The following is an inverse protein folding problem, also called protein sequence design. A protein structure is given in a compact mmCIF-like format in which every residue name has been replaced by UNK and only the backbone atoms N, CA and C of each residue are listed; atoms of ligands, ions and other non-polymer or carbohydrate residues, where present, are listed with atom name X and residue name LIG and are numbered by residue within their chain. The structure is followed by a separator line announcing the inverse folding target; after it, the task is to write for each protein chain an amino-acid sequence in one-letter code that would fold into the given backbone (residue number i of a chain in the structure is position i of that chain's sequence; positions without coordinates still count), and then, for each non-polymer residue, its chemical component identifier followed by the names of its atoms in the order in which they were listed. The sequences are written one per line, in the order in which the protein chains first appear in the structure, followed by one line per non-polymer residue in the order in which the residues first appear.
data_IF_504468060266
#
_entry.id   IF_504468060266
#
_cell.length_a   1.000
_cell.length_b   1.000
_cell.length_c   1.000
_cell.angle_alpha   90.00
_cell.angle_beta   90.00
_cell.angle_gamma   90.00
#
_symmetry.space_group_name_H-M   'P 1'
#
loop_
_entity.id
_entity.type
_entity.pdbx_description
1 polymer ?
#
# COMPACT_ATOMS: atom_id res chain seq x y z
N UNK A 1 3.27 -6.13 -9.35
CA UNK A 1 2.64 -5.03 -8.19
C UNK A 1 1.22 -5.11 -8.25
N UNK A 2 0.53 -4.26 -8.15
CA UNK A 2 -1.02 -4.34 -7.82
C UNK A 2 -1.38 -4.12 -9.44
N UNK A 3 -0.91 -3.44 -9.78
CA UNK A 3 -1.70 -2.70 -10.99
C UNK A 3 -1.11 -3.68 -12.30
N UNK A 4 -0.17 -4.45 -12.33
CA UNK A 4 0.16 -5.21 -13.61
C UNK A 4 -0.56 -6.55 -13.17
N UNK A 5 -0.58 -6.96 -11.82
CA UNK A 5 -1.14 -8.07 -11.47
C UNK A 5 -2.87 -8.08 -11.36
N UNK A 6 -3.44 -7.10 -11.03
CA UNK A 6 -4.74 -6.94 -11.13
C UNK A 6 -5.21 -6.43 -12.73
N UNK A 7 -4.69 -5.69 -14.08
CA UNK A 7 -4.99 -5.66 -14.79
C UNK A 7 -4.57 -6.91 -15.61
N UNK A 8 -3.48 -7.58 -15.70
CA UNK A 8 -3.33 -8.46 -15.91
C UNK A 8 -4.60 -10.06 -16.04
N UNK A 9 -4.88 -10.54 -14.33
CA UNK A 9 -5.90 -10.75 -14.53
C UNK A 9 -7.06 -10.69 -15.17
N UNK A 10 -7.37 -9.75 -14.85
CA UNK A 10 -8.83 -8.81 -15.40
C UNK A 10 -8.67 -9.00 -17.09
N UNK A 11 -7.46 -8.72 -17.90
CA UNK A 11 -7.50 -8.76 -19.10
C UNK A 11 -8.01 -10.61 -19.65
N UNK A 12 -7.35 -11.52 -18.53
CA UNK A 12 -7.57 -12.65 -18.97
C UNK A 12 -8.87 -13.31 -18.42
N UNK A 13 -9.70 -12.27 -18.08
CA UNK A 13 -10.86 -12.90 -17.00
C UNK A 13 -10.63 -14.09 -16.25
N UNK A 14 -9.57 -14.08 -15.27
CA UNK A 14 -9.13 -15.21 -14.77
C UNK A 14 -9.94 -14.54 -13.30
N UNK A 15 -11.08 -15.77 -12.80
CA UNK A 15 -11.22 -15.15 -11.36
C UNK A 15 -11.46 -15.91 -10.40
N UNK A 16 -11.15 -16.27 -9.22
CA UNK A 16 -11.31 -17.14 -8.09
C UNK A 16 -13.24 -18.11 -7.81
N UNK A 17 -13.62 -17.86 -8.78
CA UNK A 17 -15.15 -18.54 -9.34
C UNK A 17 -15.15 -19.58 -9.93
N UNK A 18 -15.27 -20.81 -9.07
CA UNK A 18 -15.20 -21.92 -9.61
C UNK A 18 -16.26 -22.49 -10.73
N UNK A 19 -17.45 -21.72 -10.27
CA UNK A 19 -18.72 -21.93 -10.77
C UNK A 19 -18.90 -21.13 -12.50
N UNK A 20 -17.90 -20.31 -13.02
CA UNK A 20 -17.95 -20.18 -13.86
C UNK A 20 -18.39 -20.83 -15.12
N UNK A 21 -19.22 -20.44 -15.90
CA UNK A 21 -19.93 -21.58 -16.97
C UNK A 21 -18.92 -20.85 -18.44
N UNK A 22 -19.27 -21.31 -19.60
CA UNK A 22 -18.92 -20.85 -20.80
C UNK A 22 -19.04 -19.27 -21.15
N UNK A 23 -18.21 -18.71 -21.71
CA UNK A 23 -17.88 -16.77 -21.66
C UNK A 23 -18.14 -16.44 -20.01
N UNK A 24 -18.02 -16.85 -19.30
CA UNK A 24 -18.14 -16.25 -18.06
C UNK A 24 -16.53 -16.43 -17.59
N UNK A 25 -15.74 -15.25 -16.47
CA UNK A 25 -14.39 -15.26 -16.28
C UNK A 25 -14.11 -16.91 -15.68
N UNK A 26 -13.06 -17.58 -16.06
CA UNK A 26 -12.40 -18.82 -16.36
C UNK A 26 -11.32 -18.64 -14.44
N UNK A 27 -11.67 -19.98 -14.15
CA UNK A 27 -11.10 -20.39 -12.52
C UNK A 27 -9.86 -20.45 -12.76
N UNK A 28 -9.19 -19.79 -11.73
CA UNK A 28 -7.75 -19.79 -10.99
C UNK A 28 -8.12 -19.39 -10.00
N UNK A 29 -7.12 -20.27 -8.99
CA UNK A 29 -7.15 -19.99 -7.35
C UNK A 29 -5.81 -18.97 -7.33
N UNK A 30 -5.06 -18.47 -8.17
CA UNK A 30 -4.63 -17.13 -7.72
C UNK A 30 -5.31 -15.95 -9.05
N UNK A 31 -6.66 -16.23 -9.56
CA UNK A 31 -7.52 -14.99 -10.41
C UNK A 31 -7.79 -14.16 -9.74
N UNK A 32 -8.71 -13.11 -9.78
CA UNK A 32 -9.68 -12.08 -8.86
C UNK A 32 -10.45 -12.73 -8.01
N UNK A 33 -10.41 -12.40 -6.99
CA UNK A 33 -11.64 -13.21 -6.13
C UNK A 33 -12.68 -12.20 -6.72
N UNK A 34 -13.87 -12.94 -6.77
CA UNK A 34 -15.30 -11.93 -7.00
C UNK A 34 -15.80 -11.61 -5.80
N UNK A 35 -16.25 -10.73 -5.37
CA UNK A 35 -16.67 -10.04 -4.30
C UNK A 35 -17.82 -9.29 -4.50
N UNK A 36 -19.01 -9.90 -3.68
CA UNK A 36 -20.32 -8.92 -4.12
C UNK A 36 -20.16 -7.51 -3.77
N UNK A 37 -20.77 -6.19 -4.51
CA UNK A 37 -20.65 -4.87 -4.48
C UNK A 37 -19.52 -4.05 -4.93
N UNK A 38 -17.97 -5.13 -4.75
CA UNK A 38 -16.85 -4.39 -5.31
C UNK A 38 -16.05 -5.16 -6.54
N UNK A 39 -16.15 -6.30 -6.22
CA UNK A 39 -15.28 -7.13 -8.01
C UNK A 39 -16.38 -7.99 -8.17
N UNK A 40 -16.81 -7.90 -9.77
CA UNK A 40 -17.92 -8.94 -10.08
C UNK A 40 -17.71 -9.43 -11.84
N UNK A 41 -18.45 -9.93 -12.77
CA UNK A 41 -18.47 -10.22 -13.44
C UNK A 41 -19.86 -9.26 -14.33
N UNK A 42 -19.56 -8.73 -15.02
CA UNK A 42 -20.49 -7.56 -16.48
C UNK A 42 -21.67 -8.32 -16.60
N UNK A 43 -22.83 -7.92 -16.63
CA UNK A 43 -23.85 -8.65 -16.81
C UNK A 43 -24.73 -7.74 -17.69
N UNK A 44 -25.47 -8.41 -18.80
CA UNK A 44 -26.82 -8.19 -19.76
C UNK A 44 -27.26 -6.34 -19.26
N UNK A 45 -27.40 -6.82 -17.87
CA UNK A 45 -27.70 -5.59 -16.98
C UNK A 45 -27.43 -4.48 -16.33
N UNK A 46 -25.80 -4.74 -16.93
CA UNK A 46 -24.75 -3.44 -15.81
C UNK A 46 -24.51 -2.47 -17.21
N UNK A 47 -24.67 -1.35 -16.29
CA UNK A 47 -24.24 0.05 -17.01
C UNK A 47 -23.47 0.12 -18.22
N UNK A 48 -22.33 -0.65 -17.63
CA UNK A 48 -20.79 -1.13 -18.42
C UNK A 48 -20.79 -1.88 -19.40
N UNK A 49 -21.92 -2.99 -19.90
CA UNK A 49 -22.58 -3.52 -20.84
C UNK A 49 -23.22 -2.32 -21.74
N UNK A 50 -24.19 -1.50 -21.19
CA UNK A 50 -24.63 -0.48 -22.03
C UNK A 50 -23.77 0.46 -22.63
N UNK A 51 -22.88 0.83 -22.20
CA UNK A 51 -21.81 1.42 -22.65
C UNK A 51 -21.51 0.48 -23.92
N UNK A 52 -20.97 -0.17 -23.43
CA UNK A 52 -19.95 -1.28 -25.00
C UNK A 52 -20.49 -3.06 -24.14
N UNK A 53 -21.82 -3.46 -25.86
CA UNK A 53 -21.92 -4.74 -25.27
C UNK A 53 -20.29 -5.28 -25.41
N UNK A 54 -19.13 -5.22 -25.98
CA UNK A 54 -17.70 -5.63 -25.96
C UNK A 54 -17.85 -6.23 -23.77
N UNK A 55 -18.04 -5.72 -23.36
CA UNK A 55 -17.76 -5.55 -21.54
C UNK A 55 -18.56 -6.73 -21.33
N UNK A 56 -19.31 -7.21 -21.71
CA UNK A 56 -20.13 -8.57 -21.37
C UNK A 56 -18.63 -9.75 -20.99
N UNK A 57 -19.33 -10.19 -19.87
CA UNK A 57 -18.86 -11.30 -19.19
C UNK A 57 -17.12 -10.94 -18.69
N UNK A 58 -16.97 -9.23 -19.12
CA UNK A 58 -15.57 -8.84 -18.66
C UNK A 58 -15.48 -8.71 -16.62
N UNK A 59 -14.26 -8.38 -15.83
CA UNK A 59 -14.31 -8.12 -14.82
C UNK A 59 -14.52 -6.90 -14.16
N UNK A 60 -14.92 -6.50 -13.61
CA UNK A 60 -15.82 -5.32 -13.07
C UNK A 60 -15.36 -4.78 -11.64
N UNK A 61 -14.69 -4.21 -11.24
CA UNK A 61 -14.23 -3.40 -9.99
C UNK A 61 -14.59 -2.36 -9.67
N UNK A 62 -15.08 -2.28 -8.48
CA UNK A 62 -15.69 -0.96 -7.25
C UNK A 62 -14.27 -0.29 -7.00
N UNK A 63 -13.65 0.94 -7.62
CA UNK A 63 -12.74 1.28 -7.30
C UNK A 63 -12.69 2.76 -7.56
N UNK A 64 -11.48 3.86 -7.14
CA UNK A 64 -11.16 4.85 -7.69
C UNK A 64 -10.62 4.88 -9.06
N UNK A 65 -11.77 5.90 -10.02
CA UNK A 65 -11.79 6.34 -11.13
C UNK A 65 -10.37 6.71 -12.41
N UNK A 66 -9.56 7.22 -11.48
CA UNK A 66 -8.26 6.65 -12.02
C UNK A 66 -8.01 8.43 -11.99
N UNK A 67 -6.39 8.76 -12.90
CA UNK A 67 -6.00 9.99 -13.25
C UNK A 67 -6.76 10.87 -14.21
N UNK A 68 -7.20 10.19 -15.01
CA UNK A 68 -7.65 10.52 -16.55
C UNK A 68 -9.11 11.17 -16.31
N UNK A 69 -9.78 11.41 -14.82
CA UNK A 69 -10.93 11.71 -14.70
C UNK A 69 -10.63 13.31 -13.79
N UNK A 70 -9.16 13.33 -13.98
CA UNK A 70 -8.60 14.79 -12.86
C UNK A 70 -7.79 15.86 -14.08
N UNK A 71 -8.66 17.02 -14.48
CA UNK A 71 -7.93 17.61 -15.66
C UNK A 71 -7.40 18.69 -14.66
N UNK A 72 -7.87 19.39 -13.62
CA UNK A 72 -7.40 20.14 -12.59
C UNK A 72 -7.38 19.44 -11.36
N UNK A 73 -6.31 19.38 -10.61
CA UNK A 73 -6.21 18.57 -9.53
C UNK A 73 -6.70 19.54 -8.20
N UNK A 74 -6.72 21.11 -8.21
CA UNK A 74 -7.11 21.95 -6.95
C UNK A 74 -8.56 21.76 -7.25
N UNK A 75 -9.64 20.85 -7.75
CA UNK A 75 -10.92 21.44 -8.35
C UNK A 75 -11.60 20.08 -8.57
N UNK A 76 -10.66 19.12 -9.32
CA UNK A 76 -11.45 17.62 -9.84
C UNK A 76 -11.56 16.62 -8.53
N UNK A 77 -12.26 16.02 -8.94
CA UNK A 77 -12.27 14.59 -7.84
C UNK A 77 -12.79 13.60 -9.03
N UNK A 78 -11.54 12.77 -8.97
CA UNK A 78 -12.35 11.76 -10.02
C UNK A 78 -13.48 10.28 -9.04
N UNK A 79 -13.79 10.51 -7.88
CA UNK A 79 -14.56 9.48 -7.46
C UNK A 79 -14.03 8.31 -7.67
N UNK A 80 -15.07 7.55 -6.59
CA UNK A 80 -14.76 5.92 -6.55
C UNK A 80 -16.24 5.34 -7.32
N UNK A 81 -16.31 4.29 -8.61
CA UNK A 81 -17.35 3.76 -8.86
C UNK A 81 -17.20 2.89 -9.69
N UNK A 82 -17.95 1.83 -10.05
CA UNK A 82 -17.56 0.76 -11.11
C UNK A 82 -16.66 1.09 -12.54
N UNK A 83 -15.58 0.40 -12.62
CA UNK A 83 -14.58 0.05 -13.32
C UNK A 83 -14.72 -0.78 -14.59
N UNK A 84 -13.77 -1.14 -15.71
CA UNK A 84 -13.07 -2.23 -15.35
C UNK A 84 -12.22 -2.81 -15.32
N UNK A 85 -12.02 -3.68 -14.34
CA UNK A 85 -10.75 -4.84 -14.47
C UNK A 85 -9.36 -3.70 -15.17
N UNK A 86 -9.48 -4.29 -16.00
CA UNK A 86 -8.57 -3.75 -17.32
C UNK A 86 -7.89 -2.14 -16.86
N UNK A 87 -9.06 -1.26 -16.58
CA UNK A 87 -8.96 -0.13 -16.16
C UNK A 87 -8.29 0.23 -14.66
N UNK A 88 -8.07 -0.59 -13.83
CA UNK A 88 -7.82 -0.16 -12.50
C UNK A 88 -6.44 0.55 -12.35
N UNK A 89 -6.84 1.42 -11.39
CA UNK A 89 -5.18 1.93 -11.03
C UNK A 89 -5.25 2.28 -9.42
N UNK A 90 -3.92 2.11 -8.98
CA UNK A 90 -3.55 2.55 -8.12
C UNK A 90 -3.85 4.19 -7.71
N UNK A 91 -4.25 4.35 -6.23
CA UNK A 91 -4.61 5.73 -5.62
C UNK A 91 -3.53 6.57 -5.64
N UNK A 92 -3.14 6.98 -6.98
CA UNK A 92 -1.87 7.48 -7.16
C UNK A 92 -2.04 8.59 -8.26
N UNK A 93 -0.93 9.37 -8.39
CA UNK A 93 -0.82 10.46 -9.72
C UNK A 93 -0.51 10.04 -10.45
N UNK A 94 -1.03 10.39 -11.87
CA UNK A 94 -0.54 9.36 -13.42
C UNK A 94 0.74 9.56 -13.46
N UNK A 95 1.80 10.39 -12.89
CA UNK A 95 3.17 10.33 -12.84
C UNK A 95 3.93 9.49 -12.07
N UNK A 96 2.93 9.27 -11.08
CA UNK A 96 3.73 8.52 -10.01
C UNK A 96 3.38 7.25 -9.78
N UNK A 97 2.52 6.07 -10.53
CA UNK A 97 1.64 4.99 -9.97
C UNK A 97 2.80 4.31 -9.27
N UNK A 98 3.57 3.93 -9.34
CA UNK A 98 4.78 3.42 -8.59
C UNK A 98 6.36 3.58 -8.10
N UNK A 99 7.08 3.14 -7.06
CA UNK A 99 8.29 3.04 -7.13
C UNK A 99 8.89 2.38 -8.02
N UNK A 100 10.20 3.21 -8.63
CA UNK A 100 10.89 2.69 -9.82
C UNK A 100 11.95 1.47 -9.41
N UNK A 101 11.20 0.54 -8.26
CA UNK A 101 12.33 -0.41 -8.12
C UNK A 101 11.79 -1.68 -7.48
N UNK A 102 12.27 -2.62 -6.97
CA UNK A 102 12.01 -3.83 -6.09
C UNK A 102 11.14 -3.58 -5.39
N UNK A 103 9.39 -4.44 -5.63
CA UNK A 103 8.35 -4.28 -4.89
C UNK A 103 8.89 -4.94 -3.27
N UNK A 104 9.45 -6.16 -3.16
CA UNK A 104 9.62 -6.35 -2.06
C UNK A 104 10.43 -6.43 -1.31
N UNK A 105 11.09 -5.73 -0.26
CA UNK A 105 10.02 -5.54 0.62
C UNK A 105 9.59 -4.22 0.44
N UNK A 106 8.13 -3.93 1.38
CA UNK A 106 7.80 -2.45 1.35
C UNK A 106 8.88 -1.65 2.42
N UNK A 107 9.41 -0.66 1.93
CA UNK A 107 10.20 0.32 2.58
C UNK A 107 9.18 0.86 3.76
N UNK A 108 8.38 1.44 3.32
CA UNK A 108 7.70 2.23 4.36
C UNK A 108 7.03 1.02 5.65
N UNK A 109 7.01 -0.11 5.09
CA UNK A 109 6.81 -1.10 6.54
C UNK A 109 8.04 -1.45 7.21
N UNK A 110 9.05 -1.51 6.56
CA UNK A 110 10.34 -1.74 7.67
C UNK A 110 11.09 -0.74 8.02
N UNK A 111 10.71 0.53 7.16
CA UNK A 111 11.82 1.90 8.28
C UNK A 111 10.58 2.19 9.60
N UNK A 112 9.62 2.08 9.14
CA UNK A 112 8.50 2.46 10.05
C UNK A 112 8.53 1.56 11.30
N UNK A 113 8.78 0.51 11.12
CA UNK A 113 8.87 -0.49 12.20
C UNK A 113 9.76 -0.87 12.38
N UNK A 114 11.18 -0.47 12.19
CA UNK A 114 12.18 -0.43 12.50
C UNK A 114 12.21 1.58 13.54
N UNK A 115 11.60 2.15 13.44
CA UNK A 115 12.16 3.57 13.49
C UNK A 115 11.15 3.79 14.73
N UNK A 116 9.83 2.48 14.93
CA UNK A 116 9.29 2.48 15.79
C UNK A 116 9.65 1.27 17.01
N UNK A 117 10.23 0.46 16.65
CA UNK A 117 11.10 -0.31 17.68
C UNK A 117 12.50 0.88 18.64
N UNK A 118 12.88 1.60 17.69
CA UNK A 118 14.06 2.80 18.06
C UNK A 118 14.00 3.44 18.97
N UNK A 119 12.41 3.97 18.64
CA UNK A 119 11.82 4.56 19.46
C UNK A 119 11.56 4.74 20.68
N UNK A 120 10.54 3.08 21.07
CA UNK A 120 10.31 2.78 22.04
C UNK A 120 11.72 2.10 23.57
N UNK A 121 12.90 1.68 22.67
CA UNK A 121 14.06 1.35 23.23
C UNK A 121 14.50 2.69 23.66
N UNK A 122 14.55 3.98 23.14
CA UNK A 122 14.89 4.85 23.26
C UNK A 122 14.52 5.67 24.62
N UNK A 123 13.10 5.67 24.17
CA UNK A 123 11.95 6.64 25.40
C UNK A 123 11.62 5.47 26.57
N UNK A 124 12.27 4.30 26.09
CA UNK A 124 12.16 3.00 27.66
C UNK A 124 10.01 3.04 27.48
N UNK A 125 9.83 3.60 26.35
CA UNK A 125 8.04 3.45 26.63
C UNK A 125 7.53 3.26 24.96
N UNK A 126 6.64 2.68 25.08
CA UNK A 126 6.17 2.40 23.89
C UNK A 126 4.91 3.24 23.11
N UNK A 127 4.64 4.16 23.52
CA UNK A 127 3.40 5.50 23.70
C UNK A 127 4.27 6.93 23.23
N UNK A 128 3.28 7.51 22.50
CA UNK A 128 4.06 8.78 22.56
C UNK A 128 4.43 9.81 23.81
N UNK A 129 4.82 10.93 23.72
CA UNK A 129 5.24 11.51 24.72
C UNK A 129 3.92 12.26 24.68
N UNK A 130 3.45 12.81 26.01
CA UNK A 130 1.74 12.66 26.40
C UNK A 130 1.00 11.77 25.91
N UNK A 131 1.07 10.84 25.76
CA UNK A 131 0.29 9.65 25.45
C UNK A 131 -0.30 9.68 23.92
N UNK A 132 -0.40 10.41 23.30
CA UNK A 132 -1.01 10.62 21.86
C UNK A 132 -0.04 11.21 20.72
N UNK A 133 0.50 10.60 19.78
CA UNK A 133 1.10 11.81 18.14
C UNK A 133 -0.59 11.94 17.97
N UNK A 134 0.08 12.92 17.15
CA UNK A 134 -1.44 13.47 16.13
C UNK A 134 -0.61 14.19 14.80
N UNK A 135 -1.87 13.93 14.11
CA UNK A 135 -1.31 14.64 12.76
C UNK A 135 -3.04 15.17 12.17
N UNK A 136 -2.57 16.76 12.08
CA UNK A 136 -3.46 17.28 11.09
C UNK A 136 -3.92 17.42 10.13
N UNK A 137 -4.52 16.47 9.09
CA UNK A 137 -5.57 17.20 7.66
C UNK A 137 -6.90 17.77 7.84
N UNK A 138 -5.82 18.86 6.85
CA UNK A 138 -7.44 20.04 6.43
C UNK A 138 -7.85 19.79 5.31
N UNK A 139 -9.05 20.20 5.26
CA UNK A 139 -9.86 19.69 4.08
C UNK A 139 -9.50 20.44 2.53
N UNK A 140 -9.12 19.90 1.08
CA UNK A 140 -9.05 20.30 0.35
C UNK A 140 -7.36 21.18 0.21
N UNK A 141 -6.52 20.46 1.18
CA UNK A 141 -4.80 20.83 1.49
C UNK A 141 -4.10 19.95 1.46
N UNK A 142 -4.53 19.00 1.22
CA UNK A 142 -3.41 17.52 2.09
C UNK A 142 -3.17 16.95 0.39
N UNK A 143 -4.01 17.01 -0.77
CA UNK A 143 -3.80 15.83 -1.72
C UNK A 143 -3.02 16.53 -2.46
N UNK A 144 -2.34 16.26 -3.55
CA UNK A 144 -1.52 16.83 -4.88
C UNK A 144 -2.16 16.63 -5.93
N UNK A 145 -2.96 15.04 -6.17
CA UNK A 145 -3.43 15.10 -7.76
C UNK A 145 -5.19 14.56 -7.68
N UNK A 146 -5.47 15.16 -6.97
CA UNK A 146 -6.85 15.42 -6.76
C UNK A 146 -7.46 16.42 -5.72
N UNK A 147 -8.69 17.20 -5.89
CA UNK A 147 -9.19 17.97 -4.73
C UNK A 147 -9.59 17.06 -3.21
N UNK A 148 -8.97 17.22 -2.15
CA UNK A 148 -9.23 16.31 -1.26
C UNK A 148 -8.03 16.70 -0.02
N UNK A 149 -8.94 15.93 1.31
CA UNK A 149 -9.85 15.44 1.44
C UNK A 149 -11.04 16.38 1.09
N UNK A 150 -12.13 15.91 1.27
CA UNK A 150 -13.92 16.35 1.37
C UNK A 150 -13.79 16.77 2.97
N UNK A 151 -12.66 16.77 3.87
CA UNK A 151 -13.36 17.04 5.56
C UNK A 151 -11.75 17.32 6.47
N UNK A 152 -11.66 18.24 7.11
CA UNK A 152 -10.41 18.25 7.78
C UNK A 152 -10.37 16.98 8.72
N UNK A 153 -9.25 16.47 9.35
CA UNK A 153 -9.77 15.31 11.04
C UNK A 153 -8.03 15.23 11.06
N UNK A 154 -7.77 14.53 12.07
CA UNK A 154 -6.81 14.20 13.04
C UNK A 154 -6.33 13.06 12.68
N UNK A 155 -5.39 12.68 12.09
CA UNK A 155 -5.05 11.26 12.75
C UNK A 155 -4.65 11.27 13.92
N UNK A 156 -4.62 10.10 14.92
CA UNK A 156 -3.87 9.94 15.98
C UNK A 156 -3.32 8.62 16.38
N UNK A 157 -2.64 8.25 17.24
CA UNK A 157 -1.82 7.11 17.74
C UNK A 157 -1.20 6.66 19.26
N UNK A 158 -1.72 5.69 19.38
CA UNK A 158 -1.30 5.80 21.03
C UNK A 158 0.30 5.53 21.28
N UNK A 159 0.74 4.44 20.28
CA UNK A 159 2.13 4.06 20.40
C UNK A 159 2.99 4.37 19.09
N UNK A 160 3.73 4.22 19.07
CA UNK A 160 4.57 3.98 17.83
C UNK A 160 4.42 3.19 16.48
N UNK A 161 4.16 2.18 17.27
CA UNK A 161 3.55 0.81 16.69
C UNK A 161 2.29 1.42 16.01
N UNK A 162 1.27 1.94 16.17
CA UNK A 162 -0.05 2.07 15.45
C UNK A 162 0.34 3.28 14.37
N UNK A 163 1.41 4.03 14.71
CA UNK A 163 1.80 5.19 13.80
C UNK A 163 2.32 4.44 12.45
N UNK A 164 3.44 3.27 12.78
CA UNK A 164 4.04 2.18 11.80
C UNK A 164 3.35 1.87 11.14
N UNK A 165 2.15 0.72 11.84
CA UNK A 165 1.20 0.01 11.16
C UNK A 165 0.52 0.74 10.16
N UNK A 166 -0.17 1.77 10.05
CA UNK A 166 -1.19 2.81 9.33
C UNK A 166 -0.24 3.07 7.95
N UNK A 167 0.81 3.61 8.75
CA UNK A 167 1.82 4.17 7.60
C UNK A 167 2.04 2.48 6.65
N UNK A 168 2.71 1.71 7.25
CA UNK A 168 2.21 0.27 6.51
C UNK A 168 1.11 0.20 5.18
N UNK A 169 0.15 -0.25 6.12
CA UNK A 169 -1.28 0.18 5.69
C UNK A 169 -1.67 0.50 4.54
N UNK A 170 -1.01 2.31 4.61
CA UNK A 170 -1.34 3.23 3.24
C UNK A 170 -1.00 2.57 1.80
N UNK A 171 -0.11 1.68 1.90
CA UNK A 171 0.40 1.32 0.55
C UNK A 171 -0.36 0.19 0.37
N UNK A 172 -1.08 -0.69 1.04
CA UNK A 172 -2.05 -1.69 0.52
C UNK A 172 -3.37 -0.83 0.11
N UNK A 173 -3.59 0.31 0.98
CA UNK A 173 -4.93 0.85 0.40
C UNK A 173 -4.54 1.99 -0.75
N UNK A 174 -3.20 2.54 -0.77
CA UNK A 174 -2.80 3.15 -1.84
C UNK A 174 -2.87 1.91 -3.27
N UNK A 175 -2.92 0.91 -3.22
CA UNK A 175 -2.23 -0.29 -4.36
C UNK A 175 -0.54 -0.59 -4.81
N UNK A 176 -0.14 -0.31 -3.71
CA UNK A 176 1.61 -0.02 -4.20
C UNK A 176 1.97 -1.72 -3.68
N UNK A 177 1.45 -1.97 -3.09
CA UNK A 177 2.50 -2.90 -1.80
C UNK A 177 1.03 -4.25 -1.99
N UNK A 178 1.14 -5.83 -2.17
CA UNK A 178 0.58 -6.30 -2.05
C UNK A 178 0.75 -6.72 -0.69
N UNK A 179 -0.16 -7.88 0.39
CA UNK A 179 0.23 -7.70 1.99
C UNK A 179 1.29 -8.37 2.14
N UNK A 180 1.98 -9.66 1.00
CA UNK A 180 3.33 -10.32 1.53
C UNK A 180 4.48 -9.19 1.76
N UNK A 181 4.51 -8.02 0.49
CA UNK A 181 5.67 -6.70 0.55
C UNK A 181 5.51 -6.41 2.41
N UNK A 182 4.05 -6.03 2.61
CA UNK A 182 3.66 -5.28 3.92
C UNK A 182 4.38 -5.98 5.40
N UNK A 183 3.43 -7.30 5.58
CA UNK A 183 3.95 -8.21 6.38
C UNK A 183 5.55 -8.81 6.79
N UNK A 184 5.99 -9.16 5.70
CA UNK A 184 8.10 -9.60 5.71
C UNK A 184 8.40 -8.02 6.17
N UNK A 185 7.91 -6.54 5.59
CA UNK A 185 8.51 -5.81 6.11
C UNK A 185 8.57 -5.19 7.47
N UNK A 186 7.55 -5.35 8.19
CA UNK A 186 7.23 -4.97 9.21
C UNK A 186 8.25 -6.20 10.35
N UNK A 187 7.99 -7.23 9.88
CA UNK A 187 8.89 -8.41 10.59
C UNK A 187 10.25 -8.57 11.10
N UNK A 188 11.19 -7.67 9.34
CA UNK A 188 12.35 -7.61 9.11
C UNK A 188 12.36 -6.49 9.94
N UNK A 189 11.90 -5.25 9.84
CA UNK A 189 11.85 -3.87 10.17
C UNK A 189 12.28 -3.87 11.93
N UNK A 190 11.36 -4.29 12.62
CA UNK A 190 11.43 -4.86 14.31
C UNK A 190 12.67 -5.46 14.57
N UNK A 191 13.20 -6.25 13.66
CA UNK A 191 15.02 -6.97 14.06
C UNK A 191 15.75 -6.20 13.76
N UNK A 192 15.50 -5.34 11.94
CA UNK A 192 16.75 -4.80 12.00
C UNK A 192 16.64 -3.25 13.33
N UNK A 193 15.76 -2.28 13.74
CA UNK A 193 15.34 -1.77 14.84
C UNK A 193 15.85 -1.91 15.87
N UNK A 194 16.02 -3.18 16.82
CA UNK A 194 16.32 -3.78 18.18
C UNK A 194 18.04 -3.67 17.74
N UNK A 195 18.35 -4.32 16.60
CA UNK A 195 19.70 -4.54 16.15
C UNK A 195 20.64 -3.33 15.73
N UNK A 196 19.89 -2.42 15.35
CA UNK A 196 20.44 -0.77 15.46
C UNK A 196 20.85 -0.35 16.24
N UNK A 197 19.54 -0.66 17.39
CA UNK A 197 19.55 0.09 18.78
C UNK A 197 20.82 -0.14 19.10
N UNK A 198 20.80 -1.45 19.70
CA UNK A 198 21.66 -2.40 20.51
C UNK A 198 23.38 -2.10 19.76
N UNK A 199 23.60 -2.04 18.43
CA UNK A 199 25.02 -1.78 17.71
C UNK A 199 25.18 0.14 18.23
N UNK A 200 24.67 0.78 18.44
CA UNK A 200 24.46 1.69 18.53
C UNK A 200 24.65 2.29 20.28
N UNK A 201 24.00 1.40 21.04
CA UNK A 201 24.78 1.39 22.55
C UNK A 201 26.29 1.02 22.47
N UNK A 202 26.45 0.15 21.62
CA UNK A 202 28.15 -0.60 22.03
C UNK A 202 28.74 0.67 21.21
N UNK A 203 28.74 1.60 20.55
CA UNK A 203 29.49 2.70 20.04
C UNK A 203 29.39 3.78 21.04
N UNK A 204 28.87 3.95 21.67
CA UNK A 204 28.07 4.86 22.82
C UNK A 204 28.72 4.58 23.81
N UNK A 205 28.50 3.29 24.29
CA UNK A 205 29.39 2.72 25.80
C UNK A 205 31.01 2.61 25.63
N UNK A 206 31.34 2.56 24.24
CA UNK A 206 32.43 2.50 24.15
C UNK A 206 33.38 0.63 23.88
N UNK A 207 32.45 0.04 24.34
CA UNK A 207 32.16 -1.66 24.11
C UNK A 207 32.42 -2.58 23.33
N UNK A 208 32.47 -2.03 21.87
CA UNK A 208 32.36 -2.25 20.96
C UNK A 208 33.94 -2.97 20.36
N UNK A 209 34.19 -3.77 20.32
CA UNK A 209 35.78 -4.22 19.76
C UNK A 209 36.49 -4.10 18.85
N UNK A 210 37.62 -3.88 18.36
CA UNK A 210 38.50 -3.96 17.24
C UNK A 210 38.08 -4.49 15.92
N UNK A 211 37.46 -5.95 16.55
CA UNK A 211 37.31 -6.98 15.58
C UNK A 211 35.78 -6.68 15.28
N UNK A 212 34.87 -6.26 15.94
CA UNK A 212 33.76 -6.07 15.34
C UNK A 212 33.77 -4.58 14.51
N UNK A 213 34.57 -3.72 14.55
CA UNK A 213 34.51 -2.66 13.91
C UNK A 213 35.35 -2.72 12.33
N UNK A 214 36.29 -4.32 12.27
CA UNK A 214 36.76 -4.68 11.66
C UNK A 214 35.56 -5.76 10.74
N UNK A 215 34.85 -6.27 11.02
CA UNK A 215 33.75 -6.91 10.15
C UNK A 215 32.85 -6.06 9.62
N UNK A 216 32.39 -5.30 10.03
CA UNK A 216 31.63 -3.86 9.76
C UNK A 216 32.31 -3.16 8.81
N UNK A 217 33.22 -3.50 8.86
CA UNK A 217 34.34 -2.36 7.45
C UNK A 217 34.36 -3.51 6.23
N UNK A 218 34.52 -4.61 6.56
CA UNK A 218 34.79 -5.42 5.50
C UNK A 218 33.39 -6.25 4.92
N UNK A 219 32.13 -5.81 5.35
CA UNK A 219 30.85 -6.15 4.58
C UNK A 219 30.87 -5.64 3.17
N UNK A 220 30.61 -6.27 2.22
CA UNK A 220 30.36 -5.06 0.85
C UNK A 220 29.38 -4.63 1.30
N UNK A 221 29.63 -3.21 1.04
CA UNK A 221 28.55 -2.03 0.69
C UNK A 221 27.92 -2.39 -0.78
N UNK A 222 26.49 -3.04 0.19
CA UNK A 222 25.29 -3.27 -1.06
C UNK A 222 24.32 -1.97 -1.76
N UNK A 223 25.55 -1.19 -2.26
CA UNK A 223 25.09 0.12 -3.00
C UNK A 223 25.73 -0.02 -4.39
#
# INVERSE_FOLDING_TARGET
RPISAIRYMASKGQSTDNTSTEGIASYDPHGIPLIQDYIEIITENDPLYTEDANNLHKIKIKAWKGPDYITDPETDVAGVDWILGTHWWPYQRGTFVTPPFAGYLSGHSTFSRAAAEVMTLITGSEFFPGGMGAFDITANDFLVFEDGPSASFTLQWATYRDASDQTSLSRIWGGIHPPIDDIKGRIIGEKIGVESFNLALQYFSGTLSNNDVALLSNEPRLF
#
